data_IF_660566161735
#
_entry.id   IF_660566161735
#
_cell.length_a   1.000
_cell.length_b   1.000
_cell.length_c   1.000
_cell.angle_alpha   90.00
_cell.angle_beta   90.00
_cell.angle_gamma   90.00
#
_symmetry.space_group_name_H-M   'P 1'
#
loop_
_entity.id
_entity.type
_entity.pdbx_description
1 polymer ?
#
# COMPACT_ATOMS: atom_id res chain seq x y z
N UNK A 1 -6.40 -8.99 -19.51
CA UNK A 1 -6.34 -7.72 -19.02
C UNK A 1 -7.63 -7.13 -19.12
N UNK A 2 -7.87 -6.06 -18.10
CA UNK A 2 -9.01 -5.53 -17.63
C UNK A 2 -9.51 -4.75 -18.41
N UNK A 3 -10.38 -4.56 -19.76
CA UNK A 3 -11.05 -3.53 -20.82
C UNK A 3 -11.96 -2.22 -20.33
N UNK A 4 -11.96 -2.34 -18.55
CA UNK A 4 -13.35 -1.75 -18.40
C UNK A 4 -13.04 -0.50 -18.15
N UNK A 5 -11.70 -0.21 -17.79
CA UNK A 5 -11.12 0.85 -16.89
C UNK A 5 -11.60 1.57 -15.27
N UNK A 6 -12.46 0.32 -14.84
CA UNK A 6 -12.97 0.13 -13.37
C UNK A 6 -13.16 -0.95 -12.86
N UNK A 7 -13.35 -1.03 -11.62
CA UNK A 7 -13.18 -2.20 -10.87
C UNK A 7 -14.61 -3.27 -11.69
N UNK A 8 -13.34 -4.63 -11.76
CA UNK A 8 -14.71 -5.53 -12.35
C UNK A 8 -15.55 -5.89 -11.57
N UNK A 9 -16.53 -6.44 -11.74
CA UNK A 9 -17.55 -7.02 -11.06
C UNK A 9 -17.28 -8.25 -10.72
N UNK A 10 -17.67 -8.78 -10.11
CA UNK A 10 -17.28 -10.60 -10.06
C UNK A 10 -18.09 -11.47 -11.25
N UNK A 11 -18.94 -11.08 -11.78
CA UNK A 11 -19.83 -11.92 -13.07
C UNK A 11 -18.92 -11.89 -14.13
N UNK A 12 -18.39 -10.40 -14.54
CA UNK A 12 -17.29 -10.22 -15.30
C UNK A 12 -16.16 -10.83 -15.63
N UNK A 13 -15.92 -11.47 -13.88
CA UNK A 13 -14.66 -12.26 -13.78
C UNK A 13 -14.85 -13.69 -14.35
N UNK A 14 -15.92 -13.86 -13.85
CA UNK A 14 -16.28 -15.54 -14.36
C UNK A 14 -16.32 -15.66 -15.55
N UNK A 15 -17.27 -15.08 -16.37
CA UNK A 15 -18.08 -15.29 -17.66
C UNK A 15 -16.72 -14.93 -19.03
N UNK A 16 -16.17 -13.74 -18.59
CA UNK A 16 -15.42 -13.24 -19.78
C UNK A 16 -14.12 -13.33 -19.64
N UNK A 17 -13.31 -13.20 -18.29
CA UNK A 17 -12.06 -12.77 -18.02
C UNK A 17 -11.09 -13.67 -17.49
N UNK A 18 -11.73 -14.97 -16.53
CA UNK A 18 -11.07 -15.79 -16.25
C UNK A 18 -11.27 -17.46 -16.11
N UNK A 19 -12.37 -17.61 -17.14
CA UNK A 19 -13.04 -18.84 -16.98
C UNK A 19 -12.22 -19.92 -17.74
N UNK A 20 -11.13 -19.47 -18.34
CA UNK A 20 -10.13 -21.12 -18.75
C UNK A 20 -8.90 -20.73 -18.09
N UNK A 21 -8.68 -19.35 -16.78
CA UNK A 21 -7.20 -19.55 -16.71
C UNK A 21 -6.94 -20.23 -15.40
N UNK A 22 -6.08 -20.61 -15.64
CA UNK A 22 -5.52 -21.22 -14.51
C UNK A 22 -4.38 -20.67 -13.32
N UNK A 23 -3.95 -19.77 -13.83
CA UNK A 23 -3.73 -18.18 -13.18
C UNK A 23 -4.00 -16.83 -12.86
N UNK A 24 -4.61 -16.36 -11.67
CA UNK A 24 -4.82 -14.72 -11.61
C UNK A 24 -4.36 -13.73 -11.23
N UNK A 25 -4.05 -13.21 -11.88
CA UNK A 25 -3.54 -11.60 -11.31
C UNK A 25 -4.63 -10.76 -10.71
N UNK A 26 -4.47 -10.60 -9.80
CA UNK A 26 -5.33 -9.82 -8.93
C UNK A 26 -4.97 -8.58 -8.82
N UNK A 27 -6.04 -7.26 -8.31
CA UNK A 27 -5.23 -6.12 -8.03
C UNK A 27 -6.24 -5.79 -7.04
N UNK A 28 -7.69 -4.91 -6.94
CA UNK A 28 -8.72 -4.64 -6.18
C UNK A 28 -9.77 -5.90 -6.25
N UNK A 29 -10.28 -6.30 -7.10
CA UNK A 29 -11.36 -7.31 -7.27
C UNK A 29 -11.43 -7.99 -6.04
N UNK A 30 -13.15 -8.12 -5.82
CA UNK A 30 -13.10 -9.17 -5.22
C UNK A 30 -13.56 -10.71 -5.46
N UNK A 31 -12.36 -11.30 -4.68
CA UNK A 31 -12.63 -12.70 -5.05
C UNK A 31 -12.77 -13.55 -4.09
N UNK A 32 -14.39 -13.34 -4.24
CA UNK A 32 -15.25 -13.99 -3.22
C UNK A 32 -15.34 -15.97 -3.64
N UNK A 33 -15.40 -17.07 -2.23
CA UNK A 33 -15.93 -18.30 -2.48
C UNK A 33 -16.16 -18.71 -3.81
N UNK A 34 -17.59 -18.15 -4.41
CA UNK A 34 -18.69 -18.15 -5.06
C UNK A 34 -17.89 -18.07 -6.33
N UNK A 35 -16.85 -17.05 -6.61
CA UNK A 35 -15.93 -16.82 -7.95
C UNK A 35 -14.98 -17.84 -8.19
N UNK A 36 -14.76 -18.45 -7.16
CA UNK A 36 -13.10 -19.47 -7.19
C UNK A 36 -14.04 -20.66 -7.55
N UNK A 37 -15.30 -20.92 -7.26
CA UNK A 37 -15.87 -22.21 -7.06
C UNK A 37 -16.27 -22.56 -8.96
N UNK A 38 -16.57 -21.10 -9.32
CA UNK A 38 -16.87 -20.95 -11.14
C UNK A 38 -15.82 -21.23 -11.63
N UNK A 39 -14.30 -21.31 -11.01
CA UNK A 39 -13.15 -21.39 -11.77
C UNK A 39 -12.60 -22.48 -11.56
N UNK A 40 -12.86 -23.39 -12.19
CA UNK A 40 -12.35 -24.83 -12.20
C UNK A 40 -10.68 -25.28 -12.39
N UNK A 41 -10.35 -24.46 -13.57
CA UNK A 41 -9.00 -24.59 -13.69
C UNK A 41 -8.30 -23.77 -12.62
N UNK A 42 -8.59 -22.84 -12.27
CA UNK A 42 -8.03 -22.05 -11.28
C UNK A 42 -6.77 -22.62 -10.50
N UNK A 43 -5.15 -22.63 -10.27
CA UNK A 43 -3.99 -23.22 -9.71
C UNK A 43 -3.90 -21.98 -8.50
N UNK A 44 -3.71 -20.78 -8.83
CA UNK A 44 -3.00 -19.72 -8.40
C UNK A 44 -3.61 -18.68 -8.16
N UNK A 45 -3.76 -17.89 -7.59
CA UNK A 45 -3.99 -16.00 -7.17
C UNK A 45 -2.70 -15.50 -7.12
N UNK A 46 -2.52 -14.53 -7.48
CA UNK A 46 -1.68 -13.48 -7.58
C UNK A 46 -1.53 -12.05 -7.15
N UNK A 47 -2.09 -11.65 -5.99
CA UNK A 47 -2.60 -10.24 -5.44
C UNK A 47 -1.63 -8.75 -5.49
N UNK A 48 -1.75 -8.22 -6.07
CA UNK A 48 -1.18 -7.13 -6.52
C UNK A 48 -1.20 -5.71 -5.14
N UNK A 49 -0.58 -6.22 -3.96
CA UNK A 49 -0.40 -5.43 -2.79
C UNK A 49 -0.60 -6.16 -1.83
N UNK A 50 -0.12 -5.67 -0.54
CA UNK A 50 0.19 -6.35 0.82
C UNK A 50 -1.45 -7.16 1.20
N UNK A 51 -2.32 -6.81 1.53
CA UNK A 51 -3.68 -6.86 1.45
C UNK A 51 -3.90 -7.62 1.21
N UNK A 52 -4.72 -9.23 1.69
CA UNK A 52 -5.45 -10.08 0.95
C UNK A 52 -6.76 -10.34 1.52
N UNK A 53 -7.57 -9.15 1.65
CA UNK A 53 -8.30 -9.56 2.54
C UNK A 53 -9.29 -9.63 1.63
N UNK A 54 -9.49 -9.20 0.48
CA UNK A 54 -10.54 -8.97 -0.83
C UNK A 54 -10.75 -10.25 -1.49
N UNK A 55 -9.88 -11.70 -1.24
CA UNK A 55 -9.27 -13.06 -1.01
C UNK A 55 -10.09 -14.08 -0.15
N UNK A 56 -11.00 -15.04 -0.68
CA UNK A 56 -11.81 -16.01 0.41
C UNK A 56 -10.43 -16.95 0.26
N UNK A 57 -9.71 -16.58 1.36
CA UNK A 57 -8.37 -17.36 1.62
C UNK A 57 -8.84 -18.69 1.80
N UNK A 58 -10.27 -19.30 3.03
CA UNK A 58 -10.47 -20.14 3.40
C UNK A 58 -10.69 -21.47 2.32
N UNK A 59 -11.60 -21.02 1.38
CA UNK A 59 -12.41 -21.64 -0.04
C UNK A 59 -10.86 -21.72 -1.06
N UNK A 60 -9.99 -20.74 -1.04
CA UNK A 60 -8.78 -21.27 -1.90
C UNK A 60 -7.93 -22.28 -1.67
N UNK A 61 -7.65 -22.14 -0.14
CA UNK A 61 -6.77 -22.99 0.62
C UNK A 61 -7.80 -24.94 0.93
N UNK A 62 -8.98 -24.91 0.62
CA UNK A 62 -9.85 -25.31 0.85
C UNK A 62 -9.39 -26.58 -0.96
N UNK A 63 -9.75 -26.17 -1.81
CA UNK A 63 -9.64 -26.06 -3.13
C UNK A 63 -7.84 -26.00 -3.74
N UNK A 64 -7.31 -26.31 -2.80
CA UNK A 64 -5.84 -26.36 -3.28
C UNK A 64 -4.96 -25.07 -4.08
N UNK A 65 -5.60 -24.23 -3.99
CA UNK A 65 -5.21 -22.69 -4.95
C UNK A 65 -4.21 -22.18 -3.91
N UNK A 66 -2.97 -22.07 -4.34
CA UNK A 66 -2.08 -20.80 -3.93
C UNK A 66 -2.53 -19.70 -4.22
N UNK A 67 -1.70 -18.81 -2.78
CA UNK A 67 -2.18 -17.50 -2.86
C UNK A 67 -0.75 -16.95 -2.42
N UNK A 68 -0.40 -15.79 -3.18
CA UNK A 68 0.79 -15.08 -3.41
C UNK A 68 0.26 -13.56 -3.31
N UNK A 69 0.80 -12.47 -2.75
CA UNK A 69 0.73 -11.13 -2.97
C UNK A 69 2.24 -10.68 -2.30
N UNK A 70 2.29 -9.39 -2.99
CA UNK A 70 3.48 -8.34 -2.84
C UNK A 70 3.50 -7.82 -1.62
N UNK A 71 3.94 -8.24 -0.57
CA UNK A 71 3.95 -7.52 0.59
C UNK A 71 5.22 -6.75 0.54
N UNK A 72 5.71 -7.19 -0.02
CA UNK A 72 7.33 -6.00 0.57
C UNK A 72 7.48 -4.80 -0.57
N UNK A 73 6.55 -4.57 -1.57
CA UNK A 73 6.87 -4.04 -3.17
C UNK A 73 6.56 -2.63 -2.70
N UNK A 74 5.68 -2.25 -1.80
CA UNK A 74 4.97 -0.96 -1.44
C UNK A 74 6.25 -0.18 -0.09
N UNK A 75 6.76 -1.14 0.40
CA UNK A 75 7.53 -0.92 1.54
C UNK A 75 8.33 0.63 1.66
N UNK A 76 9.46 0.49 0.23
CA UNK A 76 10.42 2.15 0.46
C UNK A 76 9.48 2.72 -0.22
N UNK A 77 8.49 2.67 -0.92
CA UNK A 77 7.77 3.51 -1.89
C UNK A 77 6.81 4.31 -0.36
N UNK A 78 5.95 3.65 0.03
CA UNK A 78 5.19 4.47 1.39
C UNK A 78 6.41 4.91 2.09
N UNK A 79 7.55 4.20 2.69
CA UNK A 79 8.24 5.17 3.36
C UNK A 79 9.05 6.54 3.10
N UNK A 80 9.35 6.27 1.67
CA UNK A 80 9.60 7.66 1.03
C UNK A 80 8.62 9.09 1.15
N UNK A 81 7.51 8.72 0.74
CA UNK A 81 6.42 9.24 0.89
C UNK A 81 6.23 9.36 2.31
N UNK A 82 6.40 8.69 3.56
CA UNK A 82 6.12 9.24 4.98
C UNK A 82 7.12 10.24 4.96
N UNK A 83 8.19 10.01 4.59
CA UNK A 83 9.51 11.36 4.97
C UNK A 83 9.32 12.12 4.33
N UNK A 84 8.90 12.37 3.08
CA UNK A 84 8.50 13.61 2.27
C UNK A 84 7.29 14.35 2.59
N UNK A 85 6.15 13.76 3.33
CA UNK A 85 4.80 14.31 4.01
C UNK A 85 5.36 15.04 5.64
N UNK A 86 6.61 14.45 6.31
CA UNK A 86 7.32 14.87 7.33
C UNK A 86 8.16 16.20 6.88
N UNK A 87 8.53 16.54 6.04
CA UNK A 87 9.59 17.42 5.69
C UNK A 87 8.35 18.34 4.70
N UNK A 88 7.33 18.02 4.01
CA UNK A 88 6.67 18.81 3.55
C UNK A 88 5.83 19.63 4.85
N UNK A 89 5.72 18.86 5.83
CA UNK A 89 4.30 19.62 7.23
C UNK A 89 5.53 20.03 7.44
N UNK A 90 6.94 20.03 8.16
CA UNK A 90 8.14 20.91 8.74
C UNK A 90 7.93 22.38 8.33
N UNK A 91 8.87 22.09 6.72
CA UNK A 91 8.97 23.36 5.94
C UNK A 91 7.99 23.93 4.72
N UNK A 92 6.77 23.46 5.21
CA UNK A 92 5.68 24.02 4.41
C UNK A 92 5.49 24.27 3.39
N UNK A 93 6.16 22.98 2.79
CA UNK A 93 6.64 23.67 1.13
C UNK A 93 5.08 23.60 0.04
N UNK A 94 3.92 22.44 0.56
CA UNK A 94 2.80 22.79 -0.35
C UNK A 94 1.90 23.66 0.02
N UNK A 95 2.05 24.54 1.46
CA UNK A 95 1.76 25.39 1.92
C UNK A 95 1.98 27.18 1.10
N UNK A 96 3.29 27.07 1.35
CA UNK A 96 4.40 27.98 0.56
C UNK A 96 4.13 27.93 -0.99
N UNK A 97 4.10 27.19 -1.90
CA UNK A 97 3.41 26.37 -3.05
C UNK A 97 2.31 27.08 -3.82
N UNK A 98 1.31 27.02 -2.67
CA UNK A 98 -0.55 27.26 -3.07
C UNK A 98 -0.21 28.96 -2.80
N UNK A 99 0.25 29.19 -1.69
CA UNK A 99 0.27 30.85 -1.38
C UNK A 99 0.71 31.44 -2.37
N UNK A 100 1.85 31.15 -2.74
CA UNK A 100 2.62 32.01 -3.99
C UNK A 100 1.84 31.83 -5.54
N UNK A 101 1.33 30.59 -5.58
CA UNK A 101 0.29 30.68 -7.07
C UNK A 101 -1.05 31.36 -6.78
N UNK A 102 -1.40 31.78 -6.10
CA UNK A 102 -2.75 32.93 -5.07
C UNK A 102 -2.04 34.01 -5.16
N UNK A 103 -0.97 34.19 -5.57
CA UNK A 103 -0.12 35.63 -5.20
C UNK A 103 -0.03 36.43 -3.95
N UNK A 104 -0.72 35.40 -2.46
CA UNK A 104 -0.26 35.64 -1.21
C UNK A 104 0.73 35.75 -1.15
N UNK A 105 2.00 36.29 -1.01
CA UNK A 105 3.10 36.27 -0.84
C UNK A 105 3.55 36.71 0.84
N UNK A 106 3.20 35.54 1.54
CA UNK A 106 4.12 36.04 2.95
C UNK A 106 4.53 35.23 3.43
N UNK A 107 5.75 35.78 4.10
CA UNK A 107 6.76 35.11 5.02
C UNK A 107 6.41 34.46 6.07
N UNK A 108 6.77 32.94 5.45
CA UNK A 108 6.82 32.10 6.59
C UNK A 108 7.40 31.09 7.15
N UNK A 109 7.97 31.01 8.60
CA UNK A 109 8.79 30.34 8.99
C UNK A 109 8.41 28.59 9.29
N UNK A 110 9.25 27.76 8.80
CA UNK A 110 9.12 26.67 8.85
C UNK A 110 9.63 26.20 9.77
N UNK A 111 9.80 24.59 10.36
CA UNK A 111 10.98 24.19 11.20
C UNK A 111 11.74 23.04 10.75
N UNK A 112 13.20 22.76 11.72
CA UNK A 112 13.83 21.89 11.32
C UNK A 112 13.76 20.50 12.12
N UNK A 113 13.86 19.88 10.94
CA UNK A 113 13.73 17.94 11.18
C UNK A 113 14.82 17.54 12.39
N UNK A 114 15.91 18.14 12.20
CA UNK A 114 17.45 17.53 12.96
C UNK A 114 16.76 18.02 14.10
N UNK A 115 17.65 17.08 14.99
CA UNK A 115 17.21 16.75 16.66
C UNK A 115 15.83 16.40 17.34
N UNK A 116 14.47 16.11 16.29
CA UNK A 116 13.45 16.22 16.87
C UNK A 116 13.58 14.46 16.53
N UNK A 117 12.31 14.29 18.10
CA UNK A 117 12.23 13.16 18.48
C UNK A 117 10.89 12.63 17.59
N UNK A 118 11.50 11.75 17.04
CA UNK A 118 9.93 11.08 16.34
C UNK A 118 9.67 9.57 17.09
N UNK A 119 8.41 9.58 17.18
CA UNK A 119 7.36 8.42 17.26
C UNK A 119 6.74 7.43 16.21
N UNK A 120 7.41 6.02 16.44
CA UNK A 120 6.69 5.52 15.15
C UNK A 120 5.75 4.55 15.82
N UNK A 121 4.36 4.22 15.40
CA UNK A 121 3.43 3.50 15.88
C UNK A 121 3.47 1.92 14.64
N UNK A 122 3.60 1.10 15.46
CA UNK A 122 4.21 -0.58 14.38
C UNK A 122 5.29 -0.36 13.93
N UNK A 123 6.15 -1.17 14.31
CA UNK A 123 7.76 -0.98 13.87
C UNK A 123 7.65 -2.30 13.53
N UNK A 124 6.80 -2.67 11.98
CA UNK A 124 6.84 -3.65 10.91
C UNK A 124 7.90 -2.99 9.50
N UNK A 125 7.64 -3.79 8.44
CA UNK A 125 8.35 -3.31 7.27
C UNK A 125 8.90 -1.61 7.18
N UNK A 126 7.77 -1.26 6.98
CA UNK A 126 7.52 0.04 6.77
C UNK A 126 8.30 1.37 8.04
N UNK A 127 7.48 0.86 8.93
CA UNK A 127 8.27 1.72 10.08
C UNK A 127 9.57 1.32 10.68
N UNK A 128 10.49 0.45 10.29
CA UNK A 128 11.72 0.17 10.06
C UNK A 128 12.53 1.34 8.95
N UNK A 129 11.84 1.00 7.70
CA UNK A 129 11.91 1.73 6.47
C UNK A 129 12.42 3.06 6.84
N UNK A 130 11.57 3.71 7.55
CA UNK A 130 10.99 4.96 7.92
C UNK A 130 12.11 5.62 9.31
N UNK A 131 12.22 4.58 9.79
CA UNK A 131 13.22 4.63 10.80
C UNK A 131 14.75 5.22 9.93
N UNK A 132 14.90 3.96 9.50
CA UNK A 132 16.52 4.07 8.41
C UNK A 132 16.69 5.43 7.97
N UNK A 133 15.25 5.63 6.90
CA UNK A 133 15.36 7.18 6.39
C UNK A 133 15.95 8.51 7.36
N UNK A 134 15.30 8.36 8.24
CA UNK A 134 15.08 9.74 9.54
C UNK A 134 16.33 9.36 10.06
N UNK A 135 16.93 8.70 10.53
CA UNK A 135 18.38 8.54 11.30
C UNK A 135 19.73 9.37 10.74
N UNK A 136 19.83 9.69 9.13
CA UNK A 136 20.46 10.39 8.90
C UNK A 136 20.09 11.44 8.93
N UNK A 137 18.68 12.14 8.80
CA UNK A 137 18.56 13.21 9.54
C UNK A 137 18.90 13.69 10.80
N UNK A 138 19.37 12.98 11.65
CA UNK A 138 19.92 13.50 12.79
C UNK A 138 18.56 13.52 13.96
N UNK A 139 17.74 12.99 13.87
CA UNK A 139 16.27 12.19 14.26
C UNK A 139 16.31 11.57 15.52
N UNK A 140 15.85 11.60 16.62
CA UNK A 140 15.83 10.62 17.49
C UNK A 140 14.58 9.89 17.31
N UNK A 141 14.84 8.05 17.00
CA UNK A 141 13.78 7.61 16.79
C UNK A 141 13.29 6.81 18.27
N UNK A 142 11.52 7.07 18.38
CA UNK A 142 11.24 5.51 19.25
C UNK A 142 10.16 4.89 18.65
N UNK A 143 9.79 4.04 18.89
CA UNK A 143 8.70 3.22 18.44
C UNK A 143 8.06 2.32 19.67
N UNK A 144 6.90 1.86 19.45
CA UNK A 144 5.47 1.11 19.97
C UNK A 144 5.08 0.41 18.90
N UNK A 145 5.31 -1.07 19.23
CA UNK A 145 4.99 -2.17 18.28
C UNK A 145 4.19 -3.40 19.90
N UNK A 146 3.43 -4.30 19.34
CA UNK A 146 2.92 -5.25 19.95
C UNK A 146 3.47 -6.35 20.19
N UNK A 147 4.36 -6.41 19.17
CA UNK A 147 5.26 -7.95 18.80
C UNK A 147 6.81 -7.53 18.74
N UNK A 148 7.25 -6.72 18.90
CA UNK A 148 8.64 -6.29 19.24
C UNK A 148 9.07 -5.64 20.31
#
# INVERSE_FOLDING_TARGET
>A
MNPHGRKVKPEELIVDLAKDAVGLIAGTESITEEIIMKLPPLKVISRCGVGVDNVALDAAKRLEIKVFNTSDAPTVVVAKLTVGLILNLLIIVSRMDREIRNEHRQKRMGNLLCRKKIGIVEFGRIGRRVAELLIPFGCEIVYADPFV
#
